data_IF_459560432224
#
_entry.id   IF_459560432224
#
_cell.length_a   1.000
_cell.length_b   1.000
_cell.length_c   1.000
_cell.angle_alpha   90.00
_cell.angle_beta   90.00
_cell.angle_gamma   90.00
#
_symmetry.space_group_name_H-M   'P 1'
#
loop_
_entity.id
_entity.type
_entity.pdbx_description
1 polymer ?
#
# COMPACT_ATOMS: atom_id res chain seq x y z
N UNK A 1 -16.90 13.67 26.40
CA UNK A 1 -16.47 12.27 26.86
C UNK A 1 -17.24 11.62 26.39
N UNK A 2 -18.48 12.33 25.56
CA UNK A 2 -19.42 11.09 25.08
C UNK A 2 -18.47 10.62 23.67
N UNK A 3 -17.61 10.82 23.13
CA UNK A 3 -17.08 10.92 21.65
C UNK A 3 -15.61 10.18 21.41
N UNK A 4 -15.20 9.44 22.84
CA UNK A 4 -14.16 9.01 22.60
C UNK A 4 -14.08 7.79 21.71
N UNK A 5 -15.01 6.93 21.47
CA UNK A 5 -14.85 6.20 20.16
C UNK A 5 -14.98 6.99 18.80
N UNK A 6 -15.36 8.03 18.54
CA UNK A 6 -15.34 8.84 17.38
C UNK A 6 -13.47 9.54 17.22
N UNK A 7 -13.26 9.72 18.55
CA UNK A 7 -11.91 10.56 18.41
C UNK A 7 -10.87 9.36 17.98
N UNK A 8 -11.44 8.41 18.54
CA UNK A 8 -9.71 6.96 18.63
C UNK A 8 -10.04 7.06 16.81
N UNK A 9 -11.29 6.55 16.26
CA UNK A 9 -11.15 6.71 15.08
C UNK A 9 -10.74 7.64 14.17
N UNK A 10 -10.74 9.12 14.47
CA UNK A 10 -10.60 10.09 13.26
C UNK A 10 -9.00 10.36 13.75
N UNK A 11 -8.41 10.08 15.01
CA UNK A 11 -6.99 9.78 15.18
C UNK A 11 -6.70 8.61 14.28
N UNK A 12 -7.01 7.41 14.23
CA UNK A 12 -6.23 6.27 13.17
C UNK A 12 -6.35 6.72 11.78
N UNK A 13 -7.29 7.70 11.16
CA UNK A 13 -8.11 8.00 10.08
C UNK A 13 -6.75 9.06 9.68
N UNK A 14 -6.40 9.89 11.02
CA UNK A 14 -5.80 11.09 11.06
C UNK A 14 -4.40 10.76 10.44
N UNK A 15 -3.74 9.46 11.37
CA UNK A 15 -2.75 9.32 11.51
C UNK A 15 -2.27 8.19 10.51
N UNK A 16 -3.41 7.34 9.33
CA UNK A 16 -3.56 6.66 7.96
C UNK A 16 -2.73 8.51 7.06
N UNK A 17 -3.77 8.58 7.09
CA UNK A 17 -3.62 10.34 6.42
C UNK A 17 -2.51 10.95 6.06
N UNK A 18 -1.68 10.91 7.37
CA UNK A 18 -0.66 11.85 7.71
C UNK A 18 0.83 11.14 6.76
N UNK A 19 0.62 9.77 7.18
CA UNK A 19 1.40 8.38 6.79
C UNK A 19 1.33 8.57 5.04
N UNK A 20 0.22 8.59 4.80
CA UNK A 20 0.40 8.31 3.11
C UNK A 20 0.43 9.56 2.65
N UNK A 21 0.07 10.67 3.03
CA UNK A 21 0.77 12.04 2.23
C UNK A 21 2.18 12.49 2.13
N UNK A 22 2.68 12.31 3.40
CA UNK A 22 3.88 12.19 3.65
C UNK A 22 4.93 10.82 2.43
N UNK A 23 4.18 9.91 2.17
CA UNK A 23 5.15 8.87 1.57
C UNK A 23 4.91 9.09 0.38
N UNK A 24 3.91 9.92 -0.35
CA UNK A 24 3.60 9.84 -1.56
C UNK A 24 4.24 11.54 -2.07
N UNK A 25 4.85 12.20 -1.19
CA UNK A 25 5.70 13.40 -1.42
C UNK A 25 6.86 12.90 -0.86
N UNK A 26 7.48 11.75 -0.15
CA UNK A 26 8.47 11.05 -0.26
C UNK A 26 9.04 10.25 -1.48
N UNK A 27 7.97 9.56 -1.89
CA UNK A 27 8.15 8.88 -3.04
C UNK A 27 8.26 9.38 -4.33
N UNK A 28 7.46 10.98 -4.57
CA UNK A 28 7.41 11.43 -5.34
C UNK A 28 9.05 12.07 -5.97
N UNK A 29 9.55 12.54 -4.74
CA UNK A 29 11.02 12.95 -4.80
C UNK A 29 11.88 11.71 -5.02
N UNK A 30 11.32 10.84 -5.28
CA UNK A 30 12.43 9.15 -5.63
C UNK A 30 11.84 8.60 -6.89
N UNK A 31 11.51 9.63 -7.80
CA UNK A 31 10.99 9.42 -8.96
C UNK A 31 9.62 8.86 -9.46
N UNK A 32 9.24 8.75 -8.36
CA UNK A 32 8.21 7.14 -8.37
C UNK A 32 6.82 8.58 -7.95
N UNK A 33 6.65 9.41 -9.36
CA UNK A 33 5.30 10.48 -8.83
C UNK A 33 3.54 10.02 -8.28
N UNK A 34 2.84 10.91 -7.37
CA UNK A 34 1.49 9.97 -7.97
C UNK A 34 0.76 8.92 -7.40
N UNK A 35 1.81 8.35 -6.39
CA UNK A 35 1.63 7.00 -5.73
C UNK A 35 0.88 7.28 -4.12
N UNK A 36 0.11 6.40 -4.61
CA UNK A 36 -1.06 6.47 -3.44
C UNK A 36 -1.17 4.88 -2.92
N UNK A 37 -1.66 5.13 -1.16
CA UNK A 37 -1.55 3.28 -0.66
C UNK A 37 -2.13 2.44 -1.59
N UNK A 38 -3.22 2.78 -2.43
CA UNK A 38 -3.50 1.72 -3.28
C UNK A 38 -2.86 1.11 -4.37
N UNK A 39 -1.66 1.81 -5.08
CA UNK A 39 -0.99 1.22 -5.36
C UNK A 39 0.32 0.38 -5.14
N UNK A 40 0.33 0.66 -4.14
CA UNK A 40 1.25 -0.22 -3.35
C UNK A 40 0.77 -2.00 -2.51
N UNK A 41 -0.22 -1.25 -2.29
CA UNK A 41 -1.15 -2.67 -2.17
C UNK A 41 -1.44 -3.58 -3.46
N UNK A 42 -1.74 -3.16 -4.46
CA UNK A 42 -1.88 -3.37 -5.98
C UNK A 42 -0.65 -4.34 -6.11
N UNK A 43 0.34 -3.71 -5.90
CA UNK A 43 2.33 -4.01 -6.09
C UNK A 43 1.82 -5.30 -5.33
N UNK A 44 1.70 -5.24 -4.03
CA UNK A 44 2.06 -6.78 -3.16
C UNK A 44 1.02 -7.51 -3.29
N UNK A 45 0.01 -7.34 -3.70
CA UNK A 45 -1.10 -8.58 -4.13
C UNK A 45 -0.37 -9.15 -5.38
N UNK A 46 0.07 -8.29 -6.41
CA UNK A 46 0.49 -9.04 -8.42
C UNK A 46 2.10 -9.48 -7.53
N UNK A 47 3.03 -9.28 -6.79
CA UNK A 47 3.90 -9.90 -6.45
C UNK A 47 3.39 -10.88 -5.81
N UNK A 48 2.24 -11.14 -5.03
CA UNK A 48 2.15 -12.46 -4.25
C UNK A 48 1.41 -13.36 -4.77
N UNK A 49 1.22 -12.54 -6.56
CA UNK A 49 0.73 -14.13 -7.03
C UNK A 49 -0.49 -13.59 -7.59
N UNK A 50 -1.53 -12.33 -7.36
CA UNK A 50 -2.79 -11.84 -8.32
C UNK A 50 -2.17 -11.64 -9.77
N UNK A 51 -2.90 -12.44 -10.47
CA UNK A 51 -2.36 -12.02 -12.14
C UNK A 51 -3.41 -11.76 -13.10
N UNK A 52 -4.83 -11.49 -12.26
CA UNK A 52 -5.48 -10.70 -12.88
C UNK A 52 -6.11 -9.09 -11.82
N UNK A 53 -6.79 -8.19 -12.96
CA UNK A 53 -7.28 -7.05 -11.89
C UNK A 53 -8.70 -7.68 -10.84
N UNK A 54 -9.01 -8.40 -11.78
CA UNK A 54 -10.27 -8.78 -10.49
C UNK A 54 -9.71 -9.57 -9.21
N UNK A 55 -8.55 -9.87 -9.40
CA UNK A 55 -7.62 -11.07 -8.56
C UNK A 55 -7.23 -9.96 -7.09
N UNK A 56 -6.52 -8.91 -8.11
CA UNK A 56 -5.87 -7.71 -7.35
C UNK A 56 -7.19 -7.26 -6.56
N UNK A 57 -8.27 -6.94 -7.48
CA UNK A 57 -9.69 -6.08 -6.39
C UNK A 57 -9.69 -7.16 -5.26
N UNK A 58 -9.71 -8.07 -5.22
CA UNK A 58 -10.37 -8.98 -4.30
C UNK A 58 -9.61 -9.19 -2.97
N UNK A 59 -8.11 -8.89 -3.32
CA UNK A 59 -6.73 -9.11 -2.62
C UNK A 59 -6.74 -7.66 -1.66
N UNK A 60 -6.83 -7.11 -2.41
CA UNK A 60 -7.18 -5.60 -1.99
C UNK A 60 -8.57 -5.46 -1.51
N UNK A 61 -9.78 -6.08 -1.49
CA UNK A 61 -10.99 -5.63 -0.86
C UNK A 61 -11.36 -4.27 -1.38
N UNK A 62 -11.06 -4.18 -2.70
CA UNK A 62 -12.06 -3.00 -3.30
C UNK A 62 -12.41 -3.58 -4.52
N UNK A 63 -13.44 -2.97 -5.12
CA UNK A 63 -14.43 -2.82 -6.51
C UNK A 63 -12.81 -3.96 -7.63
N UNK A 64 -13.61 -4.28 -8.84
CA UNK A 64 -12.77 -4.82 -9.81
C UNK A 64 -12.87 -3.11 -10.65
N UNK A 65 -13.60 -2.34 -10.59
CA UNK A 65 -13.58 -1.00 -11.67
C UNK A 65 -12.07 -0.12 -10.75
N UNK A 66 -12.32 -0.16 -9.56
CA UNK A 66 -10.87 0.77 -8.70
C UNK A 66 -9.91 -0.38 -9.01
N UNK A 67 -9.93 -1.54 -8.73
CA UNK A 67 -8.55 -2.10 -8.76
C UNK A 67 -8.14 -2.12 -10.13
N UNK A 68 -8.93 -1.93 -11.36
CA UNK A 68 -8.49 -1.44 -13.09
C UNK A 68 -7.88 -0.05 -13.04
N UNK A 69 -8.81 0.38 -12.42
CA UNK A 69 -8.09 1.96 -12.25
C UNK A 69 -6.71 2.06 -11.55
N UNK A 70 -6.60 1.20 -10.50
CA UNK A 70 -5.05 1.53 -9.92
C UNK A 70 -4.07 0.78 -10.95
N UNK A 71 -4.64 -0.35 -11.43
CA UNK A 71 -3.72 -1.61 -12.04
C UNK A 71 -3.26 -0.37 -13.43
N UNK A 72 -4.18 0.16 -14.32
CA UNK A 72 -3.72 0.98 -15.45
C UNK A 72 -2.98 2.06 -14.74
N UNK A 73 -2.93 2.87 -13.85
CA UNK A 73 -1.85 3.61 -13.16
C UNK A 73 -0.79 2.98 -13.45
N UNK A 74 -0.44 1.76 -12.32
CA UNK A 74 0.37 1.29 -12.61
C UNK A 74 1.62 0.62 -13.63
N UNK A 75 0.54 0.48 -14.62
CA UNK A 75 0.98 0.43 -16.09
C UNK A 75 1.61 1.18 -16.78
N UNK A 76 0.92 2.45 -16.38
CA UNK A 76 1.48 3.99 -17.27
C UNK A 76 2.62 4.11 -16.75
N UNK A 77 2.67 3.92 -15.39
CA UNK A 77 4.31 4.30 -15.01
C UNK A 77 5.07 2.85 -15.19
N UNK A 78 4.79 2.20 -15.76
CA UNK A 78 5.97 0.87 -16.07
C UNK A 78 6.10 0.22 -15.02
N UNK A 79 5.51 0.42 -13.69
CA UNK A 79 5.63 -0.79 -12.13
C UNK A 79 4.80 -2.05 -12.89
N UNK A 80 3.96 -2.37 -13.80
CA UNK A 80 3.29 -3.61 -13.67
C UNK A 80 3.30 -3.38 -15.50
N UNK A 81 3.44 -5.02 -15.54
CA UNK A 81 3.33 -5.15 -17.22
C UNK A 81 2.34 -6.47 -17.75
N UNK A 82 1.91 -6.42 -18.78
CA UNK A 82 0.71 -7.11 -18.63
C UNK A 82 1.47 -8.87 -20.05
N UNK A 83 1.70 -9.55 -19.93
CA UNK A 83 2.52 -10.40 -20.90
C UNK A 83 1.53 -11.77 -20.90
N UNK A 84 1.51 -12.73 -21.95
CA UNK A 84 0.76 -13.67 -22.64
C UNK A 84 1.05 -14.83 -21.53
N UNK A 85 -0.33 -15.19 -20.52
CA UNK A 85 -0.02 -16.78 -19.60
C UNK A 85 0.86 -17.44 -20.09
N UNK A 86 1.82 -18.13 -19.44
CA UNK A 86 2.60 -18.95 -20.09
C UNK A 86 1.74 -20.58 -20.05
N UNK A 87 0.70 -20.68 -19.17
CA UNK A 87 -0.55 -21.88 -19.87
C UNK A 87 -1.43 -21.81 -20.44
N UNK A 88 -1.75 -20.55 -20.77
CA UNK A 88 -3.05 -20.01 -21.92
C UNK A 88 -2.80 -18.84 -22.48
N UNK A 89 -2.58 -18.88 -23.70
CA UNK A 89 -2.17 -17.95 -24.42
C UNK A 89 -3.69 -16.93 -24.39
N UNK A 90 -4.72 -17.73 -24.34
CA UNK A 90 -5.71 -16.09 -24.14
C UNK A 90 -5.70 -15.58 -23.11
N UNK A 91 -5.33 -15.72 -22.23
CA UNK A 91 -5.30 -14.62 -20.78
C UNK A 91 -3.94 -13.94 -21.01
N UNK A 92 -3.37 -12.48 -20.41
CA UNK A 92 -3.07 -11.87 -20.16
C UNK A 92 -2.79 -12.05 -18.37
N UNK A 93 -1.56 -12.09 -18.37
CA UNK A 93 -0.95 -12.08 -16.84
C UNK A 93 -0.46 -10.61 -16.18
N UNK A 94 -0.60 -10.13 -15.22
CA UNK A 94 0.05 -8.85 -14.79
C UNK A 94 1.77 -9.63 -13.62
N UNK A 95 2.32 -8.82 -14.38
CA UNK A 95 3.87 -9.60 -13.55
C UNK A 95 4.03 -7.78 -13.05
N UNK A 96 5.01 -7.30 -11.76
CA UNK A 96 6.02 -6.76 -11.44
C UNK A 96 7.18 -6.34 -12.04
N UNK A 97 7.58 -5.28 -12.57
CA UNK A 97 8.92 -5.16 -12.98
C UNK A 97 9.48 -4.51 -12.53
N UNK A 98 10.86 -4.53 -12.43
CA UNK A 98 12.20 -3.85 -11.61
C UNK A 98 11.85 -2.47 -11.21
N UNK A 99 11.03 -1.49 -12.06
CA UNK A 99 10.57 -0.53 -11.66
C UNK A 99 9.72 -1.01 -10.70
N UNK A 100 8.77 -1.92 -10.18
CA UNK A 100 7.61 -1.74 -9.28
C UNK A 100 8.40 -2.57 -8.49
N UNK A 101 9.12 -3.62 -8.18
CA UNK A 101 10.25 -3.91 -7.04
C UNK A 101 10.69 -2.58 -6.45
N UNK A 102 11.46 -1.77 -7.07
CA UNK A 102 11.96 -0.33 -6.69
C UNK A 102 11.05 0.21 -6.10
N UNK A 103 9.87 0.88 -6.72
CA UNK A 103 8.50 1.42 -5.86
C UNK A 103 8.47 0.67 -4.64
N UNK A 104 8.65 -0.74 -4.72
CA UNK A 104 8.32 -1.17 -3.27
C UNK A 104 8.92 -1.04 -2.33
N UNK A 105 10.54 -1.51 -2.89
CA UNK A 105 11.44 -1.10 -1.72
C UNK A 105 11.73 0.46 -1.57
N UNK A 106 11.32 1.49 -2.34
CA UNK A 106 11.68 3.10 -2.05
C UNK A 106 10.34 3.01 -0.78
N UNK A 107 8.76 2.32 -0.79
CA UNK A 107 8.06 2.29 -0.08
C UNK A 107 8.38 1.86 1.25
N UNK A 108 8.96 1.07 1.63
CA UNK A 108 9.04 0.14 3.11
C UNK A 108 10.22 0.90 3.45
N UNK A 109 11.18 1.66 2.70
CA UNK A 109 12.45 2.79 3.31
C UNK A 109 11.79 3.84 3.64
N UNK A 110 10.69 4.61 3.19
CA UNK A 110 9.89 5.97 3.55
C UNK A 110 8.86 5.28 4.80
N UNK A 111 8.36 4.49 4.91
CA UNK A 111 7.59 4.29 5.68
C UNK A 111 8.23 3.78 7.08
N UNK A 112 9.32 3.60 6.84
CA UNK A 112 10.63 2.87 8.30
C UNK A 112 11.13 4.52 8.36
N UNK A 113 11.18 5.54 7.64
CA UNK A 113 11.74 6.86 8.35
C UNK A 113 10.65 7.64 8.87
N UNK A 114 9.29 7.13 8.59
CA UNK A 114 8.55 7.79 9.04
C UNK A 114 7.90 7.54 10.50
N UNK A 115 8.34 6.00 10.95
CA UNK A 115 8.13 5.16 11.98
C UNK A 115 9.11 5.80 13.02
N UNK A 116 10.29 5.86 12.55
CA UNK A 116 11.61 6.37 13.15
C UNK A 116 11.32 7.96 13.81
N UNK A 117 10.73 9.12 12.75
CA UNK A 117 10.57 10.42 13.24
C UNK A 117 9.42 10.10 14.18
N UNK A 118 8.28 9.26 14.13
CA UNK A 118 7.52 8.97 15.12
C UNK A 118 7.77 8.79 16.11
N UNK A 119 8.87 7.46 16.58
CA UNK A 119 9.89 7.43 17.67
C UNK A 119 10.76 8.30 18.17
N UNK A 120 11.09 8.99 17.59
CA UNK A 120 11.74 10.10 18.04
C UNK A 120 10.76 11.45 19.13
N UNK A 121 9.44 10.98 18.33
CA UNK A 121 8.50 12.24 19.03
C UNK A 121 7.77 11.61 20.08
N UNK A 122 8.03 10.58 20.30
CA UNK A 122 6.79 9.86 21.61
C UNK A 122 7.46 8.73 22.07
N UNK A 123 8.58 8.59 21.64
CA UNK A 123 9.76 7.14 22.11
C UNK A 123 9.28 5.93 21.48
N UNK A 124 10.10 5.44 21.29
CA UNK A 124 10.27 3.88 20.84
C UNK A 124 8.85 3.09 21.30
N UNK A 125 9.38 2.64 22.34
CA UNK A 125 8.05 1.69 23.24
C UNK A 125 7.08 1.97 23.01
N UNK A 126 6.39 3.53 22.71
CA UNK A 126 5.34 3.55 22.84
C UNK A 126 4.31 3.38 21.35
N UNK A 127 5.22 3.56 20.05
CA UNK A 127 4.98 2.87 18.85
C UNK A 127 5.20 1.45 18.97
N UNK A 128 6.04 0.93 19.30
CA UNK A 128 5.73 -0.63 19.29
C UNK A 128 4.36 -1.24 19.93
N UNK A 129 4.46 -0.53 21.10
CA UNK A 129 3.33 -0.94 21.98
C UNK A 129 1.71 -0.65 20.75
N UNK A 130 1.66 0.54 20.40
CA UNK A 130 0.69 0.97 19.27
C UNK A 130 0.56 -0.22 18.41
N UNK A 131 1.83 -0.50 17.59
CA UNK A 131 1.69 -1.49 16.50
C UNK A 131 1.36 -2.46 16.89
N UNK A 132 1.47 -3.33 17.70
CA UNK A 132 1.26 -4.59 18.87
C UNK A 132 0.01 -4.28 18.95
N UNK A 133 -0.96 -3.42 19.83
CA UNK A 133 -2.22 -3.28 20.05
C UNK A 133 -3.64 -3.33 18.47
N UNK A 134 -2.84 -2.68 17.69
CA UNK A 134 -3.24 -2.79 16.21
C UNK A 134 -3.61 -4.02 15.77
N UNK A 135 -2.50 -4.55 15.85
CA UNK A 135 -1.94 -6.21 15.43
C UNK A 135 -3.40 -6.88 16.42
N UNK A 136 -3.27 -6.98 17.15
CA UNK A 136 -4.22 -7.82 17.95
C UNK A 136 -5.72 -7.37 17.83
N UNK A 137 -5.81 -6.55 17.66
CA UNK A 137 -7.29 -5.61 17.44
C UNK A 137 -7.50 -5.97 16.23
N UNK A 138 -6.85 -5.96 15.04
CA UNK A 138 -7.07 -6.47 13.61
C UNK A 138 -6.97 -7.72 13.31
N UNK A 139 -6.20 -8.05 13.96
CA UNK A 139 -5.79 -9.77 13.95
C UNK A 139 -6.65 -10.59 14.31
N UNK A 140 -7.62 -10.21 15.11
CA UNK A 140 -8.60 -11.03 15.94
C UNK A 140 -9.77 -11.45 15.04
N UNK A 141 -10.19 -10.83 14.15
CA UNK A 141 -11.01 -11.28 13.23
C UNK A 141 -11.16 -11.93 11.92
#
# INVERSE_FOLDING_TARGET
>A
MARAGADLAMLLLGGFRFMADEATERLTARGHPGIRPAHDFALRAIEGGASSVAEVGRRTSVSKQAAAKTVAFLEDGNYVTRSADPGDRRRSRLTVTDRGVSLMRDGEAVFDELRDEWEALVGRDRIADLQEALLLLLGAR
#
